data_IF_368876897002
#
_entry.id   IF_368876897002
#
_cell.length_a   1.000
_cell.length_b   1.000
_cell.length_c   1.000
_cell.angle_alpha   90.00
_cell.angle_beta   90.00
_cell.angle_gamma   90.00
#
_symmetry.space_group_name_H-M   'P 1'
#
loop_
_entity.id
_entity.type
_entity.pdbx_description
1 polymer ?
#
# COMPACT_ATOMS: atom_id res chain seq x y z
N UNK A 1 -5.00 -7.37 5.60
CA UNK A 1 -3.82 -7.42 5.51
C UNK A 1 -3.56 -6.50 6.46
N UNK A 2 -3.40 -6.63 7.64
CA UNK A 2 -3.04 -5.86 8.65
C UNK A 2 -1.90 -5.73 8.57
N UNK A 3 -0.58 -5.63 8.09
CA UNK A 3 1.04 -6.28 7.88
C UNK A 3 1.50 -4.69 9.46
N UNK A 4 1.01 -3.64 8.63
CA UNK A 4 1.26 -2.32 9.83
C UNK A 4 0.80 -2.08 11.23
N UNK A 5 -0.22 -2.64 10.94
CA UNK A 5 -1.27 -2.56 12.44
C UNK A 5 -0.47 -3.17 13.30
N UNK A 6 -0.39 -4.54 12.55
CA UNK A 6 0.05 -5.74 13.29
C UNK A 6 1.73 -5.67 14.04
N UNK A 7 2.54 -5.42 13.08
CA UNK A 7 4.02 -4.77 13.52
C UNK A 7 4.02 -3.98 14.70
N UNK A 8 2.91 -2.71 14.50
CA UNK A 8 3.22 -0.84 14.98
C UNK A 8 2.77 -1.86 16.77
N UNK A 9 1.64 -2.56 16.81
CA UNK A 9 1.24 -2.78 18.18
C UNK A 9 1.91 -3.95 18.69
N UNK A 10 2.80 -4.67 18.22
CA UNK A 10 3.95 -5.64 18.67
C UNK A 10 5.46 -5.06 19.39
N UNK A 11 4.99 -3.77 18.78
CA UNK A 11 6.57 -2.60 19.37
C UNK A 11 5.85 -2.04 19.97
N UNK A 12 4.79 -1.93 20.29
CA UNK A 12 4.47 -0.54 21.49
C UNK A 12 3.81 0.57 20.46
N UNK A 13 3.93 0.55 19.06
CA UNK A 13 3.09 2.01 18.62
C UNK A 13 1.95 1.88 18.32
N UNK A 14 0.91 1.56 19.43
CA UNK A 14 -0.46 1.82 18.83
C UNK A 14 -1.00 2.95 18.62
N UNK A 15 -2.46 2.46 17.61
CA UNK A 15 -3.22 3.75 17.07
C UNK A 15 -2.89 4.01 15.83
N UNK A 16 -1.45 3.25 15.05
CA UNK A 16 -1.27 3.45 13.57
C UNK A 16 -2.69 2.36 12.98
N UNK A 17 -3.14 2.81 12.17
CA UNK A 17 -4.00 2.00 11.20
C UNK A 17 -4.29 2.56 9.39
N UNK A 18 -3.82 1.65 8.87
CA UNK A 18 -3.81 1.78 7.35
C UNK A 18 -5.14 2.20 6.94
N UNK A 19 -5.65 3.37 6.38
CA UNK A 19 -6.87 3.86 5.73
C UNK A 19 -6.57 3.70 4.31
N UNK A 20 -7.91 3.24 3.89
CA UNK A 20 -8.23 3.93 2.33
C UNK A 20 -7.34 4.85 1.54
N UNK A 21 -6.54 4.49 0.85
CA UNK A 21 -5.85 6.01 0.03
C UNK A 21 -6.80 6.97 -0.26
N UNK A 22 -6.37 7.92 -0.24
CA UNK A 22 -6.87 8.98 -1.42
C UNK A 22 -5.96 8.91 -2.71
N UNK A 23 -6.02 10.75 -3.61
CA UNK A 23 -5.29 11.03 -4.99
C UNK A 23 -4.41 11.31 -4.11
N UNK A 24 -2.98 10.69 -4.55
CA UNK A 24 -1.99 11.49 -4.74
C UNK A 24 -0.67 10.05 -5.11
N UNK A 25 0.48 10.82 -5.53
CA UNK A 25 1.89 9.93 -5.81
C UNK A 25 1.50 8.51 -6.03
N UNK A 26 1.21 7.99 -4.35
CA UNK A 26 0.98 6.71 -3.96
C UNK A 26 0.12 5.64 -4.93
N UNK A 27 -0.71 6.38 -5.69
CA UNK A 27 -2.01 5.69 -6.66
C UNK A 27 -1.67 5.81 -7.79
N UNK A 28 -0.59 6.50 -8.58
CA UNK A 28 0.44 6.41 -9.34
C UNK A 28 0.89 5.93 -9.41
N UNK A 29 2.08 5.27 -8.84
CA UNK A 29 2.62 4.28 -8.19
C UNK A 29 2.20 2.85 -8.71
N UNK A 30 1.32 2.73 -7.41
CA UNK A 30 -0.10 1.37 -7.47
C UNK A 30 -0.41 1.36 -9.04
N UNK A 31 -0.88 1.99 -9.78
CA UNK A 31 -1.34 2.39 -11.15
C UNK A 31 -0.13 1.27 -12.26
N UNK A 32 1.09 2.11 -12.03
CA UNK A 32 2.57 1.09 -12.73
C UNK A 32 2.81 -0.30 -12.03
N UNK A 33 2.30 -0.55 -11.46
CA UNK A 33 2.56 -2.18 -10.57
C UNK A 33 3.11 -1.96 -9.52
N UNK A 34 3.87 -0.61 -8.88
CA UNK A 34 4.60 -0.77 -8.30
C UNK A 34 4.21 -1.06 -6.33
N UNK A 35 3.91 -1.93 -5.70
CA UNK A 35 3.57 -1.78 -3.91
C UNK A 35 3.84 -0.60 -3.50
N UNK A 36 3.06 0.39 -3.35
CA UNK A 36 3.11 1.03 -2.53
C UNK A 36 2.30 1.65 -1.31
N UNK A 37 2.67 2.05 -0.19
CA UNK A 37 1.99 3.28 0.44
C UNK A 37 3.08 3.94 1.17
N UNK A 38 1.56 5.09 1.39
CA UNK A 38 1.85 6.53 1.80
C UNK A 38 2.28 6.05 3.14
N UNK A 39 2.73 7.17 3.92
CA UNK A 39 3.39 7.29 5.38
C UNK A 39 2.91 8.93 5.77
N UNK A 40 1.92 8.94 6.32
CA UNK A 40 1.89 10.46 6.77
C UNK A 40 1.01 10.19 8.17
N UNK A 41 1.84 11.12 8.82
CA UNK A 41 1.39 11.31 9.93
C UNK A 41 1.95 12.73 10.70
N UNK A 42 0.93 13.26 11.82
CA UNK A 42 1.50 14.80 11.47
C UNK A 42 1.38 16.31 11.34
N UNK A 43 0.98 16.26 10.08
CA UNK A 43 1.26 17.55 9.43
C UNK A 43 -0.47 18.20 9.06
N UNK A 44 -0.16 19.20 9.50
CA UNK A 44 -1.61 20.17 9.25
C UNK A 44 -1.30 21.54 8.45
N UNK A 45 -2.03 21.69 7.50
CA UNK A 45 -2.44 22.65 6.92
C UNK A 45 -1.01 22.36 5.49
N UNK A 46 -0.98 21.24 4.90
CA UNK A 46 -0.16 20.70 3.82
C UNK A 46 -0.14 21.80 2.48
N UNK A 47 0.68 21.92 2.12
CA UNK A 47 0.59 22.71 0.64
C UNK A 47 0.58 24.10 1.17
N UNK A 48 0.01 24.87 2.07
CA UNK A 48 -0.12 26.29 2.92
C UNK A 48 1.20 26.64 4.00
N UNK A 49 1.24 28.33 3.65
CA UNK A 49 2.31 28.82 4.34
C UNK A 49 1.83 28.81 6.21
N UNK A 50 1.27 27.99 6.23
CA UNK A 50 0.99 27.92 7.99
C UNK A 50 0.89 26.57 8.48
N UNK A 51 1.76 25.78 7.33
CA UNK A 51 1.85 24.29 7.51
C UNK A 51 2.79 24.27 9.07
N UNK A 52 2.09 23.28 9.69
CA UNK A 52 3.12 22.69 10.65
C UNK A 52 3.37 21.21 11.02
N UNK A 53 4.24 20.66 12.13
CA UNK A 53 4.81 19.21 11.77
C UNK A 53 4.17 18.78 13.04
N UNK A 54 3.62 18.36 13.56
CA UNK A 54 4.33 17.67 15.27
C UNK A 54 5.19 16.46 14.69
N UNK A 55 6.48 17.18 15.32
CA UNK A 55 7.17 16.42 15.77
C UNK A 55 7.58 15.02 16.52
N UNK A 56 6.53 14.80 17.61
CA UNK A 56 6.65 13.44 18.18
C UNK A 56 5.60 12.82 17.47
N UNK A 57 4.54 13.33 16.29
CA UNK A 57 4.28 11.52 15.27
C UNK A 57 5.44 12.00 14.00
N UNK A 58 6.19 12.46 14.19
CA UNK A 58 7.31 12.81 12.81
C UNK A 58 8.09 11.45 13.34
N UNK A 59 8.85 11.69 14.82
CA UNK A 59 9.58 11.03 15.60
C UNK A 59 9.03 9.26 15.36
N UNK A 60 7.54 9.12 16.13
CA UNK A 60 6.96 7.69 15.91
C UNK A 60 6.55 7.78 14.14
N UNK A 61 6.71 8.13 13.09
CA UNK A 61 6.62 7.61 12.11
C UNK A 61 8.21 6.89 11.50
N UNK A 62 9.25 7.57 11.93
CA UNK A 62 10.60 7.08 11.83
C UNK A 62 10.84 5.86 12.48
N UNK A 63 10.06 5.32 13.84
CA UNK A 63 9.88 4.75 14.85
C UNK A 63 9.42 3.13 13.59
N UNK A 64 8.29 3.89 13.29
CA UNK A 64 7.37 2.69 12.91
C UNK A 64 8.24 2.10 10.92
N UNK A 65 9.23 3.07 10.39
CA UNK A 65 10.30 2.44 9.32
C UNK A 65 11.23 1.60 10.02
N UNK A 66 11.47 1.94 11.06
CA UNK A 66 12.70 0.98 11.61
C UNK A 66 12.12 -0.09 11.63
N UNK A 67 10.82 -0.35 12.41
CA UNK A 67 10.56 -1.30 12.71
C UNK A 67 9.61 -2.20 11.92
N UNK A 68 9.61 -1.51 10.60
CA UNK A 68 8.80 -2.49 9.31
C UNK A 68 10.56 -2.52 9.11
N UNK A 69 11.50 -2.02 8.62
CA UNK A 69 12.50 -2.60 8.36
C UNK A 69 13.15 -3.96 9.09
N UNK A 70 12.94 -3.73 10.31
CA UNK A 70 13.65 -5.01 11.07
C UNK A 70 12.87 -6.50 11.16
N UNK A 71 11.16 -6.08 10.64
CA UNK A 71 10.85 -7.18 10.07
C UNK A 71 10.69 -7.63 8.68
N UNK A 72 11.91 -7.44 8.06
CA UNK A 72 11.84 -8.13 6.77
C UNK A 72 11.65 -9.14 6.60
N UNK A 73 11.50 -10.34 6.86
CA UNK A 73 11.29 -11.50 7.02
C UNK A 73 9.43 -11.50 6.73
N UNK A 74 8.79 -10.88 7.55
CA UNK A 74 7.03 -10.63 7.30
C UNK A 74 6.93 -10.17 6.14
N UNK A 75 7.74 -8.91 6.00
CA UNK A 75 7.84 -8.39 5.01
C UNK A 75 7.48 -8.91 3.81
N UNK A 76 9.13 -9.76 3.17
CA UNK A 76 8.76 -10.43 2.08
C UNK A 76 8.20 -11.43 2.02
N UNK A 77 7.32 -11.95 3.25
CA UNK A 77 6.31 -13.18 3.30
C UNK A 77 4.90 -12.49 2.62
N UNK A 78 4.86 -11.49 3.20
CA UNK A 78 3.84 -10.04 2.47
C UNK A 78 3.53 -10.10 1.03
N UNK A 79 5.16 -9.52 0.72
CA UNK A 79 4.84 -9.43 -0.70
C UNK A 79 5.00 -10.24 -1.74
N UNK A 80 5.36 -11.79 -1.29
CA UNK A 80 5.30 -13.02 -1.91
C UNK A 80 3.89 -12.93 -2.49
N UNK A 81 3.04 -12.93 -0.92
CA UNK A 81 1.81 -13.12 -1.57
C UNK A 81 0.59 -12.06 -2.16
N UNK A 82 1.15 -10.92 -1.90
CA UNK A 82 0.20 -10.09 -3.37
C UNK A 82 1.18 -10.25 -4.44
N UNK A 83 2.17 -10.46 -4.91
CA UNK A 83 2.96 -10.86 -5.95
C UNK A 83 1.96 -11.96 -6.83
N UNK A 84 1.87 -13.21 -5.73
CA UNK A 84 1.21 -14.30 -6.28
C UNK A 84 -0.26 -14.27 -6.61
N UNK A 85 -1.32 -13.55 -6.03
CA UNK A 85 -2.49 -12.28 -6.17
C UNK A 85 -2.34 -11.77 -7.59
N UNK A 86 -1.49 -11.12 -7.89
CA UNK A 86 -1.72 -10.17 -8.88
C UNK A 86 -1.27 -11.14 -10.18
N UNK A 87 -0.37 -12.47 -9.76
CA UNK A 87 -0.36 -12.92 -11.26
C UNK A 87 -1.63 -14.02 -11.33
N UNK A 88 -2.19 -14.53 -10.39
CA UNK A 88 -3.99 -14.96 -10.63
C UNK A 88 -4.87 -13.92 -11.00
N UNK A 89 -4.45 -12.77 -10.86
CA UNK A 89 -5.68 -11.79 -11.36
C UNK A 89 -5.45 -11.48 -12.93
N UNK A 90 -4.01 -11.29 -13.67
CA UNK A 90 -3.80 -11.32 -14.74
C UNK A 90 -3.92 -12.66 -15.34
N UNK A 91 -3.39 -13.78 -15.20
CA UNK A 91 -4.14 -15.11 -15.74
C UNK A 91 -5.56 -15.24 -16.23
N UNK A 92 -6.40 -14.98 -14.66
CA UNK A 92 -7.98 -15.05 -15.19
C UNK A 92 -8.46 -13.86 -16.35
N UNK A 93 -7.62 -12.99 -15.93
CA UNK A 93 -8.09 -11.59 -16.99
C UNK A 93 -7.21 -12.27 -18.43
N UNK A 94 -6.52 -12.70 -18.98
CA UNK A 94 -6.34 -13.29 -20.00
C UNK A 94 -7.23 -14.35 -20.48
N UNK A 95 -7.43 -15.54 -19.71
CA UNK A 95 -8.32 -16.30 -20.01
C UNK A 95 -9.89 -15.93 -20.14
N UNK A 96 -10.30 -14.86 -19.65
CA UNK A 96 -11.18 -13.91 -19.69
C UNK A 96 -11.74 -13.66 -21.29
N UNK A 97 -10.53 -13.01 -21.48
CA UNK A 97 -10.31 -12.31 -23.03
C UNK A 97 -10.23 -13.40 -24.27
N UNK A 98 -9.38 -14.57 -23.83
CA UNK A 98 -9.43 -15.56 -24.82
C UNK A 98 -10.91 -16.36 -25.12
N UNK A 99 -11.75 -16.06 -23.79
CA UNK A 99 -13.41 -16.70 -23.90
C UNK A 99 -13.66 -15.99 -24.56
N UNK A 100 -13.92 -14.50 -24.82
CA UNK A 100 -15.07 -13.46 -25.28
C UNK A 100 -14.22 -13.50 -26.79
N UNK A 101 -12.73 -13.57 -27.05
CA UNK A 101 -12.73 -13.47 -28.39
C UNK A 101 -13.50 -14.78 -29.04
N UNK A 102 -12.91 -16.27 -28.90
CA UNK A 102 -13.71 -17.40 -29.05
C UNK A 102 -14.95 -17.26 -29.27
N UNK A 103 -15.96 -16.47 -28.47
CA UNK A 103 -17.00 -16.37 -28.56
C UNK A 103 -17.72 -15.37 -29.67
N UNK A 104 -16.94 -14.80 -30.32
CA UNK A 104 -16.98 -13.55 -31.19
C UNK A 104 -17.75 -11.90 -30.29
N UNK A 105 -17.30 -11.90 -29.24
CA UNK A 105 -17.44 -10.91 -28.51
C UNK A 105 -16.41 -10.04 -28.90
N UNK A 106 -16.74 -8.55 -28.95
CA UNK A 106 -15.27 -7.61 -29.25
C UNK A 106 -15.89 -7.07 -27.18
N UNK A 107 -14.32 -6.87 -26.61
CA UNK A 107 -14.36 -6.09 -25.90
C UNK A 107 -13.63 -4.74 -26.16
N UNK A 108 -14.74 -3.83 -25.93
CA UNK A 108 -14.97 -2.50 -26.39
C UNK A 108 -14.12 -1.89 -24.51
N UNK A 109 -12.75 -1.42 -24.81
CA UNK A 109 -11.82 -0.39 -23.71
C UNK A 109 -12.75 0.91 -24.32
#
# INVERSE_FOLDING_TARGET
>A
MHFFENIATAEGLNGWKTTSGGSGDTRVWVAHGIESVNLLAGYRNEYRDEEVLDVTASYQTARLVKVVCNNGKELRSVLRKISRKGNERKYNETSLIKQVNRNGGKIVC
#
